data_IF_581221624224
#
_entry.id   IF_581221624224
#
_cell.length_a   1.000
_cell.length_b   1.000
_cell.length_c   1.000
_cell.angle_alpha   90.00
_cell.angle_beta   90.00
_cell.angle_gamma   90.00
#
_symmetry.space_group_name_H-M   'P 1'
#
loop_
_entity.id
_entity.type
_entity.pdbx_description
1 polymer ?
#
# COMPACT_ATOMS: atom_id res chain seq x y z
N UNK A 1 -4.81 -27.86 -7.55
CA UNK A 1 -3.56 -27.23 -8.13
C UNK A 1 -3.43 -25.94 -8.58
N UNK A 2 -5.01 -25.38 -9.54
CA UNK A 2 -4.90 -24.23 -9.75
C UNK A 2 -5.33 -23.15 -8.80
N UNK A 3 -6.08 -23.55 -7.83
CA UNK A 3 -6.59 -22.88 -6.86
C UNK A 3 -5.42 -22.32 -5.61
N UNK A 4 -4.56 -23.23 -5.59
CA UNK A 4 -3.42 -23.08 -4.75
C UNK A 4 -2.33 -21.97 -5.71
N UNK A 5 -1.95 -22.20 -6.65
CA UNK A 5 -1.90 -21.06 -7.34
C UNK A 5 -2.27 -19.89 -7.29
N UNK A 6 -3.16 -19.32 -7.49
CA UNK A 6 -4.19 -18.34 -7.24
C UNK A 6 -4.15 -18.04 -5.91
N UNK A 7 -4.12 -18.45 -4.73
CA UNK A 7 -4.10 -18.10 -3.46
C UNK A 7 -2.55 -17.43 -3.37
N UNK A 8 -1.22 -17.93 -4.13
CA UNK A 8 0.00 -17.51 -4.13
C UNK A 8 -0.48 -16.28 -5.15
N UNK A 9 -0.66 -16.42 -6.08
CA UNK A 9 -0.65 -14.99 -6.69
C UNK A 9 -1.51 -13.70 -5.99
N UNK A 10 -1.99 -13.74 -5.30
CA UNK A 10 -2.59 -12.88 -4.36
C UNK A 10 -1.97 -12.25 -3.33
N UNK A 11 -0.95 -12.74 -3.61
CA UNK A 11 0.45 -12.26 -2.86
C UNK A 11 1.30 -11.39 -3.11
N UNK A 12 0.90 -11.65 -4.96
CA UNK A 12 1.96 -10.96 -6.17
C UNK A 12 1.03 -9.74 -6.55
N UNK A 13 1.80 -8.42 -6.49
CA UNK A 13 1.65 -7.07 -6.52
C UNK A 13 1.12 -7.29 -8.73
N UNK A 14 0.23 -6.90 -9.05
CA UNK A 14 -0.19 -7.41 -10.32
C UNK A 14 0.72 -6.59 -11.32
N UNK A 15 1.63 -5.22 -10.92
CA UNK A 15 2.59 -5.16 -11.93
C UNK A 15 3.90 -5.94 -12.28
N UNK A 16 3.96 -7.07 -11.29
CA UNK A 16 4.95 -8.21 -10.91
C UNK A 16 4.08 -9.02 -12.10
N UNK A 17 3.12 -9.52 -12.07
CA UNK A 17 2.30 -10.92 -13.07
C UNK A 17 2.35 -10.00 -14.00
N UNK A 18 1.89 -9.16 -14.58
CA UNK A 18 1.96 -8.70 -15.82
C UNK A 18 3.60 -8.76 -16.39
N UNK A 19 4.75 -8.50 -15.69
CA UNK A 19 5.83 -8.28 -15.99
C UNK A 19 6.28 -9.67 -16.30
N UNK A 20 5.66 -10.57 -15.48
CA UNK A 20 6.44 -11.90 -15.70
C UNK A 20 5.83 -12.21 -17.07
N UNK A 21 4.90 -12.08 -17.43
CA UNK A 21 3.53 -12.63 -18.48
C UNK A 21 4.57 -12.14 -19.89
N UNK A 22 5.14 -10.85 -19.89
CA UNK A 22 5.81 -10.12 -20.72
C UNK A 22 6.72 -10.29 -20.80
N UNK A 23 7.66 -10.78 -19.98
CA UNK A 23 9.51 -11.53 -20.29
C UNK A 23 9.38 -12.58 -19.01
N UNK A 24 9.16 -13.73 -18.78
CA UNK A 24 8.94 -14.79 -17.98
C UNK A 24 10.76 -15.22 -17.66
N UNK A 25 11.35 -14.73 -17.61
CA UNK A 25 12.74 -14.92 -17.19
C UNK A 25 12.87 -14.57 -15.72
N UNK A 26 13.04 -15.26 -14.82
CA UNK A 26 13.33 -15.28 -13.76
C UNK A 26 14.15 -13.37 -13.34
N UNK A 27 13.99 -12.98 -12.36
CA UNK A 27 14.54 -11.93 -12.33
C UNK A 27 16.25 -12.61 -11.47
N UNK A 28 17.10 -12.74 -12.28
CA UNK A 28 18.11 -13.15 -11.32
C UNK A 28 19.01 -12.27 -10.57
N UNK A 29 18.82 -11.08 -11.33
CA UNK A 29 19.83 -9.64 -10.79
C UNK A 29 18.70 -8.73 -10.45
N UNK A 30 19.00 -7.66 -9.24
CA UNK A 30 18.58 -6.25 -9.29
C UNK A 30 17.92 -5.74 -10.69
N UNK A 31 16.85 -5.35 -11.05
CA UNK A 31 16.31 -4.48 -11.66
C UNK A 31 15.67 -3.49 -11.29
N UNK A 32 15.91 -2.48 -11.83
CA UNK A 32 14.69 -1.06 -11.67
C UNK A 32 14.06 -0.77 -13.01
N UNK A 33 12.69 -0.48 -13.38
CA UNK A 33 11.95 -0.36 -14.03
C UNK A 33 11.24 0.91 -13.79
N UNK A 34 11.08 1.59 -14.96
CA UNK A 34 10.46 3.33 -14.49
C UNK A 34 9.06 3.45 -15.15
N UNK A 35 8.49 3.61 -14.19
CA UNK A 35 6.89 4.65 -15.20
C UNK A 35 6.65 6.02 -14.76
N UNK A 36 5.75 6.75 -14.95
CA UNK A 36 4.85 7.61 -14.70
C UNK A 36 3.97 6.55 -13.59
N UNK A 37 3.39 7.39 -12.64
CA UNK A 37 2.44 6.97 -12.04
C UNK A 37 2.05 7.86 -10.50
N UNK A 38 0.95 7.69 -10.29
CA UNK A 38 0.09 8.21 -9.08
C UNK A 38 0.67 6.47 -8.14
N UNK A 39 0.93 7.39 -6.81
CA UNK A 39 1.13 6.60 -5.69
C UNK A 39 0.50 6.95 -4.37
N UNK A 40 0.07 5.91 -3.93
CA UNK A 40 -0.56 5.93 -2.95
C UNK A 40 0.06 5.54 -1.21
N UNK A 41 0.09 6.36 -0.62
CA UNK A 41 0.90 5.50 0.90
C UNK A 41 -0.64 5.84 1.97
N UNK A 42 -0.23 4.84 2.94
CA UNK A 42 -1.46 4.52 4.02
C UNK A 42 -0.64 4.25 4.71
N UNK A 43 -0.92 5.36 5.99
CA UNK A 43 -0.24 4.83 7.41
C UNK A 43 -1.38 4.48 8.36
N UNK A 44 -1.65 3.14 8.80
CA UNK A 44 -3.05 3.41 9.79
C UNK A 44 -2.69 3.37 11.13
N UNK A 45 -3.11 4.63 11.83
CA UNK A 45 -2.57 4.60 13.05
C UNK A 45 -4.16 4.30 13.68
N UNK A 46 -3.12 3.68 15.09
CA UNK A 46 -4.32 3.02 16.34
C UNK A 46 -4.12 1.72 16.52
N UNK A 47 -3.32 0.99 15.11
CA UNK A 47 -3.36 -0.44 15.02
C UNK A 47 -2.22 -0.83 16.26
N UNK A 48 -1.27 -0.96 17.01
CA UNK A 48 -0.56 -0.80 18.32
C UNK A 48 -0.93 -1.17 18.88
N UNK A 49 -2.28 -0.22 19.42
CA UNK A 49 -2.88 0.34 20.84
C UNK A 49 -3.85 -1.31 20.97
N UNK A 50 -4.62 -1.14 19.80
CA UNK A 50 -5.75 -2.23 19.24
C UNK A 50 -4.95 -3.68 19.52
N UNK A 51 -4.35 -3.61 18.57
CA UNK A 51 -3.56 -4.98 18.96
C UNK A 51 -2.83 -5.83 20.33
N UNK A 52 -2.29 -4.14 20.99
CA UNK A 52 -2.20 -4.88 22.44
C UNK A 52 -3.58 -5.14 23.30
N UNK A 53 -4.38 -4.40 23.29
CA UNK A 53 -5.89 -4.68 24.43
C UNK A 53 -6.43 -5.78 23.49
N UNK A 54 -6.10 -6.77 22.17
CA UNK A 54 -7.20 -7.63 22.56
C UNK A 54 -6.13 -8.85 22.24
N UNK A 55 -5.23 -8.38 22.48
CA UNK A 55 -4.02 -9.87 22.61
C UNK A 55 -4.09 -9.97 23.85
N UNK A 56 -4.26 -8.74 25.11
CA UNK A 56 -4.62 -9.53 26.73
C UNK A 56 -5.47 -9.74 26.79
N UNK A 57 -6.98 -10.36 25.99
CA UNK A 57 -7.86 -10.67 26.03
C UNK A 57 -7.76 -12.38 25.80
N UNK A 58 -6.48 -13.03 25.44
CA UNK A 58 -6.09 -14.09 25.03
C UNK A 58 -6.86 -14.86 23.93
N UNK A 59 -6.66 -16.34 23.66
CA UNK A 59 -7.58 -16.70 22.25
C UNK A 59 -8.18 -15.88 20.98
N UNK A 60 -9.43 -16.00 22.16
CA UNK A 60 -10.67 -15.15 21.21
C UNK A 60 -10.38 -13.75 20.97
N UNK A 61 -9.36 -13.04 21.32
CA UNK A 61 -8.96 -11.47 20.99
C UNK A 61 -8.33 -11.54 19.71
N UNK A 62 -7.31 -12.40 19.90
CA UNK A 62 -6.73 -12.93 18.85
C UNK A 62 -7.38 -13.24 17.33
N UNK A 63 -8.49 -13.65 17.48
CA UNK A 63 -9.47 -14.24 16.75
C UNK A 63 -9.81 -13.23 16.10
N UNK A 64 -10.44 -12.07 17.10
CA UNK A 64 -11.08 -10.87 16.65
C UNK A 64 -10.27 -9.75 16.29
N UNK A 65 -9.11 -9.92 16.58
CA UNK A 65 -7.90 -8.52 16.16
C UNK A 65 -7.51 -9.06 14.58
N UNK A 66 -7.65 -10.60 14.07
CA UNK A 66 -7.67 -11.30 12.69
C UNK A 66 -8.94 -11.05 11.93
N UNK A 67 -10.08 -11.05 12.67
CA UNK A 67 -11.58 -10.26 12.12
C UNK A 67 -11.25 -9.37 11.44
N UNK A 68 -10.99 -8.17 12.67
CA UNK A 68 -11.02 -6.47 12.51
C UNK A 68 -9.85 -6.43 11.21
N UNK A 69 -8.46 -6.76 11.47
CA UNK A 69 -8.02 -6.94 10.26
C UNK A 69 -8.30 -7.03 8.78
N UNK A 70 -8.45 -8.60 9.04
CA UNK A 70 -8.53 -8.80 7.75
C UNK A 70 -9.87 -7.90 6.76
N UNK A 71 -11.02 -7.39 7.66
CA UNK A 71 -12.16 -6.86 6.88
C UNK A 71 -11.87 -5.38 6.56
N UNK A 72 -10.94 -4.92 7.28
CA UNK A 72 -10.25 -3.50 7.24
C UNK A 72 -9.92 -3.65 6.09
N UNK A 73 -8.19 -4.28 6.42
CA UNK A 73 -7.13 -4.27 4.55
C UNK A 73 -8.22 -4.64 3.67
N UNK A 74 -9.45 -5.87 3.73
CA UNK A 74 -10.01 -6.07 2.54
C UNK A 74 -10.86 -4.98 1.88
N UNK A 75 -11.50 -4.01 2.74
CA UNK A 75 -11.55 -2.66 2.41
C UNK A 75 -11.38 -2.30 1.73
N UNK A 76 -10.28 -1.62 1.90
CA UNK A 76 -8.80 -0.84 1.37
C UNK A 76 -8.32 -1.61 0.79
N UNK A 77 -8.05 -2.51 -0.35
CA UNK A 77 -7.62 -3.41 -1.09
C UNK A 77 -8.43 -3.39 -2.35
N UNK A 78 -9.91 -2.85 -1.73
CA UNK A 78 -11.17 -3.07 -2.85
C UNK A 78 -11.14 -1.69 -3.36
N UNK A 79 -10.96 -1.18 -2.89
CA UNK A 79 -10.96 0.46 -2.70
C UNK A 79 -10.15 0.82 -3.79
N UNK A 80 -8.80 0.26 -3.60
CA UNK A 80 -7.34 0.66 -4.58
C UNK A 80 -7.78 -0.17 -6.03
N UNK A 81 -8.42 -1.38 -6.03
CA UNK A 81 -8.94 -2.04 -6.91
C UNK A 81 -9.91 -1.84 -7.96
N UNK A 82 -10.56 -1.23 -7.05
CA UNK A 82 -12.22 -0.41 -7.63
C UNK A 82 -11.65 0.45 -8.30
N UNK A 83 -10.61 1.55 -8.00
CA UNK A 83 -10.40 2.73 -8.70
C UNK A 83 -8.89 2.44 -9.99
N UNK A 84 -8.87 1.07 -10.10
CA UNK A 84 -7.93 0.95 -10.67
C UNK A 84 -6.48 0.25 -10.35
N UNK A 85 -6.71 1.01 -9.20
CA UNK A 85 -4.75 0.83 -8.44
C UNK A 85 -4.49 -0.71 -8.72
N UNK A 86 -3.52 -0.92 -8.02
CA UNK A 86 -2.67 -1.98 -7.49
C UNK A 86 -1.79 -2.03 -6.06
N UNK A 87 -2.18 -2.87 -5.56
CA UNK A 87 -1.07 -3.06 -3.95
C UNK A 87 0.02 -3.41 -4.41
N UNK A 88 0.96 -2.52 -3.90
CA UNK A 88 2.69 -2.75 -4.12
C UNK A 88 3.29 -3.58 -2.92
N UNK A 89 2.78 -3.27 -2.09
CA UNK A 89 3.35 -3.79 -0.77
C UNK A 89 2.02 -3.52 0.55
N UNK A 90 2.24 -4.24 1.46
CA UNK A 90 1.97 -3.70 2.90
C UNK A 90 3.29 -3.70 4.00
N UNK A 91 3.94 -2.82 4.76
CA UNK A 91 4.68 -2.50 5.47
C UNK A 91 4.54 -2.23 6.81
N UNK A 92 4.49 -3.65 7.53
CA UNK A 92 2.93 -3.29 9.01
C UNK A 92 2.37 -2.48 8.58
N UNK A 93 1.81 -1.63 9.57
CA UNK A 93 0.66 -1.16 9.55
C UNK A 93 0.79 -0.08 8.35
N UNK A 94 1.94 0.05 7.17
CA UNK A 94 1.47 1.05 6.34
C UNK A 94 1.24 0.08 4.72
N UNK A 95 0.08 1.06 4.15
CA UNK A 95 0.03 0.34 2.77
C UNK A 95 0.63 1.20 1.69
N UNK A 96 1.03 0.54 0.43
CA UNK A 96 1.74 1.53 -0.71
C UNK A 96 0.75 0.90 -1.84
N UNK A 97 0.45 1.84 -2.68
CA UNK A 97 -0.68 1.41 -4.11
C UNK A 97 0.11 2.78 -4.69
N UNK A 98 -0.18 1.57 -6.09
CA UNK A 98 0.12 2.13 -7.14
C UNK A 98 -1.06 2.38 -8.44
N UNK A 99 -1.11 3.64 -9.19
CA UNK A 99 -1.61 3.63 -10.57
C UNK A 99 -0.50 3.98 -11.61
N UNK A 100 0.08 2.57 -11.66
CA UNK A 100 1.20 2.98 -13.52
C UNK A 100 0.22 3.49 -14.61
N UNK A 101 1.07 4.68 -15.47
CA UNK A 101 0.98 4.94 -16.66
C UNK A 101 0.86 3.59 -17.50
N UNK A 102 0.46 2.74 -18.16
CA UNK A 102 0.23 2.08 -19.52
C UNK A 102 0.39 2.78 -20.31
N UNK A 103 1.20 1.86 -21.53
CA UNK A 103 0.94 2.93 -23.20
C UNK A 103 -0.15 2.80 -23.38
N UNK A 104 -0.52 4.26 -23.59
CA UNK A 104 -1.62 4.68 -24.29
C UNK A 104 -3.40 4.37 -23.68
N UNK A 105 -2.83 4.13 -21.82
CA UNK A 105 -4.18 4.40 -21.83
C UNK A 105 -5.01 5.17 -20.92
N UNK A 106 -4.06 6.06 -20.08
CA UNK A 106 -4.59 7.16 -19.20
C UNK A 106 -3.62 7.93 -18.93
N UNK A 107 -3.57 9.50 -18.79
CA UNK A 107 -2.77 10.39 -18.48
C UNK A 107 -2.44 10.52 -16.62
N UNK A 108 -1.55 11.02 -16.64
CA UNK A 108 -0.73 10.82 -15.41
C UNK A 108 -1.98 11.91 -14.29
N UNK A 109 -2.76 12.90 -14.77
CA UNK A 109 -3.83 13.35 -14.31
C UNK A 109 -4.89 12.87 -13.95
N UNK A 110 -5.34 11.55 -14.98
CA UNK A 110 -6.88 11.08 -14.58
C UNK A 110 -5.86 10.24 -13.52
N UNK A 111 -4.84 9.28 -13.52
CA UNK A 111 -4.51 8.24 -12.42
C UNK A 111 -4.33 8.72 -11.16
N UNK A 112 -3.83 10.16 -11.17
CA UNK A 112 -3.61 10.86 -9.57
C UNK A 112 -5.49 11.32 -9.23
N UNK A 113 -6.33 11.51 -10.19
CA UNK A 113 -7.63 11.65 -9.75
C UNK A 113 -8.35 10.78 -9.44
N UNK A 114 -8.14 9.46 -9.46
CA UNK A 114 -7.75 8.31 -9.46
C UNK A 114 -7.86 7.49 -8.12
N UNK A 115 -6.56 7.99 -7.54
CA UNK A 115 -5.76 8.09 -6.70
C UNK A 115 -6.40 9.25 -5.39
N UNK A 116 -6.70 10.07 -5.38
CA UNK A 116 -7.64 11.08 -4.68
C UNK A 116 -8.76 10.62 -4.31
N UNK A 117 -9.47 9.83 -5.16
CA UNK A 117 -10.98 9.28 -5.43
C UNK A 117 -10.67 8.53 -4.45
N UNK A 118 -9.89 7.00 -4.65
CA UNK A 118 -9.38 6.24 -3.34
C UNK A 118 -8.94 6.98 -2.38
N UNK A 119 -8.22 7.57 -2.01
CA UNK A 119 -7.97 8.19 -0.71
C UNK A 119 -8.89 8.77 -0.08
N UNK A 120 -10.27 9.62 -0.32
CA UNK A 120 -11.34 10.04 0.39
C UNK A 120 -12.23 9.06 0.08
N UNK A 121 -12.24 7.96 -0.34
CA UNK A 121 -13.53 6.78 0.10
C UNK A 121 -13.01 6.30 1.04
N UNK A 122 -11.42 5.39 1.52
CA UNK A 122 -10.81 5.33 2.61
C UNK A 122 -10.89 6.17 3.49
N UNK A 123 -11.10 7.40 3.87
CA UNK A 123 -10.91 8.47 4.78
C UNK A 123 -12.54 8.15 5.28
N UNK A 124 -13.46 8.49 4.23
CA UNK A 124 -14.85 8.29 4.46
C UNK A 124 -15.45 7.02 5.53
N UNK A 125 -14.61 6.26 4.82
CA UNK A 125 -14.68 3.95 5.72
C UNK A 125 -14.22 4.12 6.65
N UNK A 126 -12.46 4.81 7.06
CA UNK A 126 -12.28 5.20 8.33
C UNK A 126 -12.99 6.11 9.37
N UNK A 127 -13.52 6.88 8.72
CA UNK A 127 -14.42 7.68 9.68
C UNK A 127 -15.76 6.88 9.91
N UNK A 128 -16.44 5.72 9.23
CA UNK A 128 -17.30 5.36 9.90
C UNK A 128 -17.22 3.70 10.14
N UNK A 129 -15.81 3.29 10.51
CA UNK A 129 -15.34 1.86 11.02
C UNK A 129 -14.89 2.30 12.15
N UNK A 130 -16.09 1.28 13.08
CA UNK A 130 -15.47 1.44 14.67
C UNK A 130 -15.43 -0.13 14.69
N UNK A 131 -14.26 -0.70 15.00
CA UNK A 131 -13.41 -2.04 15.49
C UNK A 131 -14.23 -2.80 16.30
N UNK A 132 -14.03 -1.48 17.45
CA UNK A 132 -14.68 -1.66 19.16
C UNK A 132 -15.36 -0.17 19.61
N UNK A 133 -16.06 -0.62 20.59
CA UNK A 133 -16.34 0.70 21.67
C UNK A 133 -15.12 1.60 22.00
N UNK A 134 -13.86 1.35 22.16
CA UNK A 134 -12.83 1.32 23.03
C UNK A 134 -11.77 1.78 21.56
N UNK A 135 -11.87 1.75 20.45
CA UNK A 135 -11.00 1.36 19.34
C UNK A 135 -11.42 2.29 17.90
N UNK A 136 -10.81 3.25 17.79
CA UNK A 136 -10.71 3.84 16.24
C UNK A 136 -9.71 3.92 15.63
N UNK A 137 -9.77 3.28 14.23
CA UNK A 137 -8.68 3.52 13.57
C UNK A 137 -8.48 4.50 12.46
N UNK A 138 -7.17 5.26 12.57
CA UNK A 138 -7.30 6.14 11.60
C UNK A 138 -6.48 6.38 10.47
N UNK A 139 -6.41 6.73 9.66
CA UNK A 139 -5.74 6.49 8.21
C UNK A 139 -5.35 8.25 8.08
N UNK A 140 -4.31 7.94 7.86
CA UNK A 140 -2.45 9.27 7.18
C UNK A 140 -2.86 8.62 5.44
N UNK A 141 -3.12 9.71 5.24
CA UNK A 141 -2.87 9.26 3.70
C UNK A 141 -2.32 10.66 2.44
N UNK A 142 -0.75 9.74 2.45
CA UNK A 142 -0.46 11.25 1.08
C UNK A 142 -1.11 10.20 -0.29
N UNK A 143 -0.64 11.06 -1.39
CA UNK A 143 -0.76 11.17 -2.52
C UNK A 143 0.14 11.55 -3.54
N UNK A 144 1.21 10.94 -4.43
CA UNK A 144 2.47 11.73 -4.66
C UNK A 144 2.08 11.32 -6.32
N UNK A 145 2.62 11.99 -7.33
CA UNK A 145 2.40 11.48 -9.11
C UNK A 145 3.75 12.11 -9.41
N UNK A 146 4.05 11.75 -10.62
CA UNK A 146 5.14 11.65 -11.21
C UNK A 146 6.24 10.91 -11.87
N UNK A 147 7.53 10.80 -12.13
CA UNK A 147 8.44 9.63 -12.57
C UNK A 147 8.96 8.84 -11.37
N UNK A 148 8.36 7.36 -11.36
CA UNK A 148 8.98 6.80 -10.16
C UNK A 148 9.61 5.34 -10.52
N UNK A 149 10.72 4.93 -10.55
CA UNK A 149 11.58 3.80 -9.74
C UNK A 149 11.32 2.48 -9.65
N UNK A 150 11.09 1.58 -9.95
CA UNK A 150 10.31 0.21 -9.05
C UNK A 150 11.46 -0.23 -9.31
N UNK A 151 12.49 -0.93 -8.15
CA UNK A 151 13.74 -1.91 -8.08
C UNK A 151 12.72 -2.70 -7.64
N UNK A 152 13.15 -3.81 -8.52
CA UNK A 152 12.87 -5.44 -8.50
C UNK A 152 13.98 -6.13 -8.05
N UNK A 153 14.15 -6.54 -6.44
CA UNK A 153 15.70 -7.25 -6.35
C UNK A 153 15.16 -8.49 -6.26
N UNK A 154 16.45 -9.61 -6.84
CA UNK A 154 16.32 -10.50 -7.23
C UNK A 154 16.65 -11.07 -6.23
N UNK A 155 15.82 -12.37 -5.49
CA UNK A 155 16.18 -12.83 -4.21
C UNK A 155 16.49 -14.45 -5.34
N UNK A 156 17.28 -14.76 -4.85
CA UNK A 156 17.99 -15.98 -5.24
C UNK A 156 17.54 -17.15 -4.50
N UNK A 157 16.71 -18.07 -4.70
CA UNK A 157 16.38 -19.24 -3.49
C UNK A 157 17.31 -20.29 -3.79
N UNK A 158 18.09 -20.38 -2.55
CA UNK A 158 18.53 -22.09 -3.09
C UNK A 158 17.68 -23.19 -1.84
N UNK A 159 16.98 -23.95 -2.46
CA UNK A 159 16.46 -24.78 -1.90
C UNK A 159 17.20 -25.45 -0.48
N UNK A 160 16.26 -25.02 0.35
CA UNK A 160 16.49 -25.49 2.01
C UNK A 160 16.39 -24.85 3.19
N UNK A 161 16.05 -23.09 3.16
CA UNK A 161 15.20 -22.38 4.45
C UNK A 161 14.77 -21.40 4.01
N UNK A 162 13.39 -21.14 4.03
CA UNK A 162 12.26 -20.39 3.95
C UNK A 162 11.68 -19.29 4.31
N UNK A 163 12.42 -18.18 3.66
CA UNK A 163 12.48 -16.86 3.95
C UNK A 163 11.52 -15.55 2.71
N UNK A 164 10.79 -15.16 2.71
CA UNK A 164 9.89 -14.94 1.58
C UNK A 164 10.60 -13.19 1.55
N UNK A 165 10.54 -12.75 0.74
CA UNK A 165 10.72 -11.13 0.05
C UNK A 165 11.12 -10.91 -1.20
N UNK A 166 10.30 -10.54 -2.34
CA UNK A 166 10.71 -9.59 -3.36
C UNK A 166 10.35 -8.12 -2.40
N UNK A 167 11.74 -7.57 -2.13
CA UNK A 167 11.34 -6.31 -1.53
C UNK A 167 11.04 -5.23 -3.21
N UNK A 168 9.77 -5.11 -3.12
CA UNK A 168 9.73 -3.80 -3.73
C UNK A 168 9.61 -2.56 -2.87
N UNK A 169 10.42 -1.52 -3.67
CA UNK A 169 10.82 -0.08 -3.52
C UNK A 169 10.75 0.48 -4.50
N UNK A 170 9.09 1.54 -4.50
CA UNK A 170 8.83 2.26 -5.04
C UNK A 170 9.75 4.12 -4.85
N UNK A 171 10.15 4.70 -5.37
CA UNK A 171 10.62 6.08 -5.23
C UNK A 171 10.82 6.95 -6.40
N UNK A 172 10.12 8.17 -5.87
CA UNK A 172 10.33 9.08 -7.31
C UNK A 172 11.86 9.42 -7.45
N UNK A 173 11.82 9.77 -9.09
CA UNK A 173 12.72 9.66 -9.42
C UNK A 173 13.12 11.70 -9.36
N UNK A 174 13.82 11.83 -8.50
CA UNK A 174 14.34 13.14 -8.27
C UNK A 174 13.13 14.50 -8.36
N UNK A 175 12.51 15.00 -7.68
CA UNK A 175 11.63 16.28 -8.24
C UNK A 175 12.65 17.41 -8.49
N UNK A 176 12.21 18.07 -10.02
CA UNK A 176 12.61 19.38 -10.27
C UNK A 176 12.31 20.15 -8.96
N UNK A 177 12.90 20.81 -8.87
CA UNK A 177 12.86 21.75 -7.08
C UNK A 177 11.06 22.61 -7.36
N UNK A 178 10.36 22.78 -8.22
CA UNK A 178 9.40 23.58 -8.71
C UNK A 178 7.87 22.63 -8.82
N UNK A 179 8.56 21.39 -8.29
CA UNK A 179 7.10 20.43 -8.62
C UNK A 179 7.19 19.56 -6.68
N UNK A 180 6.46 20.67 -6.42
CA UNK A 180 5.95 20.27 -4.94
C UNK A 180 5.44 18.79 -4.42
N UNK A 181 5.83 18.04 -3.66
CA UNK A 181 4.98 16.73 -3.72
C UNK A 181 3.17 17.71 -3.28
N UNK A 182 2.29 17.34 -3.62
CA UNK A 182 1.17 17.62 -2.74
C UNK A 182 0.93 17.27 -1.54
N UNK A 183 1.35 17.75 -0.67
CA UNK A 183 1.05 17.46 1.05
C UNK A 183 -0.50 17.89 0.73
N UNK A 184 -1.08 16.52 1.30
CA UNK A 184 -2.32 16.37 2.04
C UNK A 184 -2.10 16.41 3.22
N UNK A 185 -3.29 17.76 3.85
CA UNK A 185 -3.07 17.62 5.33
C UNK A 185 -3.99 16.92 5.97
N UNK A 186 -3.27 16.41 7.03
CA UNK A 186 -4.25 15.93 8.02
C UNK A 186 -5.10 16.83 8.61
N UNK A 187 -5.62 16.75 8.96
CA UNK A 187 -7.17 17.70 9.35
C UNK A 187 -6.95 17.49 10.81
N UNK A 188 -6.44 19.25 11.88
CA UNK A 188 -6.04 18.19 13.34
C UNK A 188 -7.47 18.26 13.96
N UNK A 189 -7.49 17.27 14.86
CA UNK A 189 -8.26 17.25 16.02
C UNK A 189 -7.54 18.22 17.49
N UNK A 190 -7.93 18.97 17.59
CA UNK A 190 -7.54 19.71 18.94
C UNK A 190 -5.75 19.94 19.04
N UNK A 191 -5.58 20.87 19.05
CA UNK A 191 -3.77 21.84 19.20
C UNK A 191 -3.05 21.15 19.91
N UNK A 192 -2.08 20.53 19.37
CA UNK A 192 -0.43 20.78 20.11
C UNK A 192 0.29 20.40 18.88
N UNK A 193 1.86 21.46 18.56
CA UNK A 193 2.52 21.89 17.83
C UNK A 193 3.01 20.70 16.75
N UNK A 194 3.42 21.07 15.55
CA UNK A 194 3.35 20.38 14.12
C UNK A 194 4.99 19.69 14.33
N UNK A 195 5.43 18.48 14.27
CA UNK A 195 6.79 18.39 14.28
C UNK A 195 7.06 17.33 12.78
N UNK A 196 7.98 17.54 11.91
CA UNK A 196 7.28 16.76 10.38
C UNK A 196 7.99 14.92 11.10
N UNK A 197 7.30 14.39 10.81
CA UNK A 197 7.56 12.96 10.66
C UNK A 197 8.21 12.85 9.44
N UNK A 198 9.24 12.05 9.34
CA UNK A 198 10.15 11.91 7.92
C UNK A 198 11.53 12.35 7.83
N UNK A 199 12.55 12.85 8.80
CA UNK A 199 13.98 12.33 8.07
C UNK A 199 14.25 11.53 7.31
N UNK A 200 14.60 11.60 6.25
CA UNK A 200 15.28 10.69 5.23
C UNK A 200 17.19 10.42 6.16
#
# INVERSE_FOLDING_TARGET
MVEQIEALASYVPKIIVRRLQQDPTPIAKPRIDRCAAAILFIDISGFTRLTETLVQSGPAGLEELSLVLNAYFSQMIDLILGEGGDVLKFAGDALLAIWPCEEGEADLSELTLRACQCALAMQRYSLSYRPSQEASLALRISVGAGNIAIALLAVSINVGNIWWSAILSARFIKPKPWLTPIRLFSLPRLGLGLHPIVRA
#
